data_IF_068524724037
#
_entry.id   IF_068524724037
#
_cell.length_a   1.000
_cell.length_b   1.000
_cell.length_c   1.000
_cell.angle_alpha   90.00
_cell.angle_beta   90.00
_cell.angle_gamma   90.00
#
_symmetry.space_group_name_H-M   'P 1'
#
loop_
_entity.id
_entity.type
_entity.pdbx_description
1 polymer ?
#
# COMPACT_ATOMS: atom_id res chain seq x y z
N UNK A 1 6.30 -22.59 -21.42
CA UNK A 1 7.34 -22.00 -20.88
C UNK A 1 8.08 -23.02 -19.67
N UNK A 2 8.93 -23.88 -19.61
CA UNK A 2 9.77 -24.24 -18.44
C UNK A 2 9.86 -23.24 -17.27
N UNK A 3 9.34 -22.87 -16.02
CA UNK A 3 9.90 -22.09 -15.29
C UNK A 3 10.85 -22.58 -13.99
N UNK A 4 11.85 -23.35 -14.73
CA UNK A 4 12.98 -23.98 -13.98
C UNK A 4 14.02 -23.14 -14.06
N UNK A 5 14.56 -22.10 -14.09
CA UNK A 5 15.91 -21.93 -14.20
C UNK A 5 15.99 -20.32 -13.25
N UNK A 6 15.71 -20.24 -12.14
CA UNK A 6 17.14 -19.55 -11.37
C UNK A 6 17.10 -19.68 -9.79
N UNK A 7 17.58 -20.76 -9.38
CA UNK A 7 17.54 -20.73 -7.80
C UNK A 7 18.75 -19.61 -7.47
N UNK A 8 18.16 -18.33 -7.37
CA UNK A 8 18.77 -17.31 -6.91
C UNK A 8 19.08 -17.06 -5.73
N UNK A 9 20.11 -16.73 -5.14
CA UNK A 9 19.78 -16.82 -3.79
C UNK A 9 19.30 -15.53 -3.25
N UNK A 10 18.97 -16.28 -1.93
CA UNK A 10 17.64 -15.67 -1.33
C UNK A 10 17.75 -14.21 -1.50
N UNK A 11 16.61 -13.46 -1.54
CA UNK A 11 16.68 -11.73 -1.91
C UNK A 11 16.65 -11.08 -0.07
N UNK A 12 18.02 -10.62 0.12
CA UNK A 12 17.74 -10.24 1.83
C UNK A 12 16.99 -8.96 1.60
N UNK A 13 16.72 -8.06 3.16
CA UNK A 13 16.67 -6.95 3.03
C UNK A 13 17.12 -6.19 2.80
N UNK A 14 18.53 -6.31 2.78
CA UNK A 14 19.73 -5.42 2.48
C UNK A 14 19.65 -5.37 0.87
N UNK A 15 19.25 -6.24 0.27
CA UNK A 15 18.84 -6.08 -1.36
C UNK A 15 17.90 -5.41 -1.86
N UNK A 16 16.96 -5.26 -0.96
CA UNK A 16 15.95 -4.08 -1.23
C UNK A 16 16.23 -3.14 -0.95
N UNK A 17 17.10 -2.69 0.62
CA UNK A 17 17.36 -1.34 0.67
C UNK A 17 18.19 -0.76 0.19
N UNK A 18 19.15 -1.70 -0.75
CA UNK A 18 20.34 -0.74 -1.61
C UNK A 18 19.68 -0.73 -2.96
N UNK A 19 18.12 -1.41 -3.25
CA UNK A 19 17.42 -1.10 -4.73
C UNK A 19 16.73 0.40 -4.27
N UNK A 20 16.27 0.63 -3.38
CA UNK A 20 15.41 1.53 -2.98
C UNK A 20 16.62 2.83 -3.03
N UNK A 21 17.54 2.93 -1.96
CA UNK A 21 18.69 3.74 -2.29
C UNK A 21 18.82 4.35 -3.99
N UNK A 22 19.02 3.15 -5.24
CA UNK A 22 19.22 3.42 -6.21
C UNK A 22 18.02 4.11 -6.75
N UNK A 23 16.69 3.78 -6.52
CA UNK A 23 15.87 4.62 -6.70
C UNK A 23 15.58 5.81 -6.18
N UNK A 24 15.91 6.29 -4.89
CA UNK A 24 15.95 7.60 -4.07
C UNK A 24 16.70 7.33 -3.15
N UNK A 25 18.01 8.76 -3.29
CA UNK A 25 19.51 8.67 -2.80
C UNK A 25 19.08 9.05 -1.68
N UNK A 26 18.10 10.28 -1.55
CA UNK A 26 17.68 10.58 -0.73
C UNK A 26 16.83 10.08 0.34
N UNK A 27 16.42 8.63 0.41
CA UNK A 27 15.51 8.23 1.31
C UNK A 27 15.60 8.31 2.66
N UNK A 28 14.95 8.72 3.51
CA UNK A 28 15.42 8.55 5.31
C UNK A 28 15.11 7.51 5.35
N UNK A 29 15.79 6.66 6.79
CA UNK A 29 15.55 5.68 7.73
C UNK A 29 14.19 5.11 7.87
N UNK A 30 13.62 6.44 8.14
CA UNK A 30 12.53 6.61 8.88
C UNK A 30 11.22 6.06 8.17
N UNK A 31 11.47 6.27 6.45
CA UNK A 31 10.77 6.02 5.59
C UNK A 31 10.82 4.85 4.83
N UNK A 32 11.99 4.48 5.05
CA UNK A 32 12.22 3.16 4.34
C UNK A 32 11.84 2.16 4.94
N UNK A 33 11.41 2.10 6.11
CA UNK A 33 10.06 0.76 6.41
C UNK A 33 8.81 0.26 5.92
N UNK A 34 8.62 2.03 5.24
CA UNK A 34 7.44 1.45 5.05
C UNK A 34 7.46 1.66 3.45
N UNK A 35 8.54 1.61 2.29
CA UNK A 35 8.78 1.51 1.08
C UNK A 35 9.33 0.24 1.62
N UNK A 36 9.80 -0.18 2.09
CA UNK A 36 10.05 -1.83 2.13
C UNK A 36 8.96 -2.77 2.46
N UNK A 37 8.21 -2.06 3.25
CA UNK A 37 6.72 -3.22 3.27
C UNK A 37 5.95 -3.06 1.94
N UNK A 38 5.48 -2.26 1.03
CA UNK A 38 4.87 -1.91 -0.05
C UNK A 38 5.97 -2.48 -1.16
N UNK A 39 7.37 -2.21 -1.24
CA UNK A 39 8.50 -3.09 -2.21
C UNK A 39 8.45 -4.67 -1.88
N UNK A 40 8.44 -5.40 -0.85
CA UNK A 40 8.20 -6.92 0.12
C UNK A 40 6.59 -7.28 -0.64
N UNK A 41 5.57 -6.96 -0.54
CA UNK A 41 4.44 -6.42 -0.85
C UNK A 41 4.04 -6.77 -1.98
N UNK A 42 4.92 -6.06 -3.34
CA UNK A 42 4.53 -5.85 -4.75
C UNK A 42 5.58 -7.77 -4.98
N UNK A 43 6.97 -7.65 -5.07
CA UNK A 43 7.62 -8.28 -5.50
C UNK A 43 7.48 -9.99 -5.14
N UNK A 44 7.51 -10.34 -3.61
CA UNK A 44 7.33 -11.44 -2.71
C UNK A 44 6.12 -12.04 -2.15
N UNK A 45 5.38 -11.43 -1.33
CA UNK A 45 4.51 -11.87 -0.88
C UNK A 45 2.90 -11.45 -0.50
N UNK A 46 2.77 -10.61 -1.56
CA UNK A 46 0.99 -9.92 -1.84
C UNK A 46 1.35 -9.02 -0.44
N UNK A 47 -0.02 -8.97 -0.11
CA UNK A 47 -0.66 -8.04 0.78
C UNK A 47 -0.44 -8.68 2.29
N UNK A 48 0.40 -9.75 2.21
CA UNK A 48 0.10 -10.91 3.71
C UNK A 48 1.37 -10.58 4.72
N UNK A 49 0.63 -9.73 5.95
CA UNK A 49 1.31 -8.61 7.00
C UNK A 49 2.24 -9.64 7.34
N UNK A 50 2.05 -11.17 7.99
CA UNK A 50 2.73 -11.80 8.81
C UNK A 50 3.26 -12.37 7.97
N UNK A 51 4.04 -12.65 6.73
CA UNK A 51 5.34 -13.06 6.20
C UNK A 51 6.29 -11.32 5.97
N UNK A 52 5.55 -10.67 5.61
CA UNK A 52 6.08 -9.08 5.33
C UNK A 52 7.34 -8.81 6.64
N UNK A 53 6.37 -9.29 7.86
CA UNK A 53 6.44 -8.72 9.06
C UNK A 53 8.06 -9.61 9.61
N UNK A 54 8.02 -10.47 8.88
CA UNK A 54 8.90 -11.77 9.31
C UNK A 54 9.99 -11.40 8.77
N UNK A 55 9.90 -10.89 7.39
CA UNK A 55 11.08 -10.72 6.60
C UNK A 55 11.77 -9.64 6.89
N UNK A 56 11.40 -8.43 7.40
CA UNK A 56 11.75 -7.38 7.68
C UNK A 56 11.97 -7.17 9.28
N UNK A 57 11.72 -8.29 10.04
CA UNK A 57 12.33 -8.18 11.12
C UNK A 57 11.78 -7.22 11.82
N UNK A 58 10.58 -6.67 11.90
CA UNK A 58 9.35 -5.69 12.20
C UNK A 58 8.18 -6.40 12.70
N UNK A 59 7.38 -5.45 13.47
CA UNK A 59 6.10 -6.02 14.32
C UNK A 59 4.83 -6.53 13.18
N UNK A 60 4.28 -7.01 13.15
CA UNK A 60 3.40 -7.49 12.51
C UNK A 60 2.03 -6.21 12.29
N UNK A 61 2.04 -5.57 13.46
CA UNK A 61 0.84 -4.59 13.90
C UNK A 61 1.39 -3.54 13.33
N UNK A 62 3.03 -2.69 13.06
CA UNK A 62 3.63 -1.91 12.03
C UNK A 62 2.74 -1.84 10.61
N UNK A 63 3.07 -3.45 9.86
CA UNK A 63 2.86 -3.96 8.46
C UNK A 63 1.05 -3.63 8.71
N UNK A 64 0.12 -4.23 9.69
CA UNK A 64 -0.97 -4.16 9.37
C UNK A 64 -2.06 -2.70 9.88
N UNK A 65 -0.85 -1.61 10.12
CA UNK A 65 -1.54 -0.63 10.22
C UNK A 65 -1.19 0.19 8.92
N UNK A 66 -0.24 0.49 8.50
CA UNK A 66 0.10 0.87 6.67
C UNK A 66 -1.02 -0.15 5.86
N UNK A 67 -1.17 -1.55 5.54
CA UNK A 67 -1.76 -2.37 5.01
C UNK A 67 -3.28 -1.72 4.88
N UNK A 68 -3.82 -1.44 6.40
CA UNK A 68 -5.30 -0.50 6.36
C UNK A 68 -5.16 0.63 5.66
N UNK A 69 -4.22 1.60 5.65
CA UNK A 69 -4.65 2.53 4.69
C UNK A 69 -4.38 2.40 3.32
N UNK A 70 -3.86 1.55 2.97
CA UNK A 70 -3.61 1.10 1.69
C UNK A 70 -4.70 0.37 1.07
N UNK A 71 -5.57 -0.14 1.60
CA UNK A 71 -6.67 -0.79 1.74
C UNK A 71 -7.53 0.13 1.80
N UNK A 72 -8.14 1.08 2.76
CA UNK A 72 -8.93 2.16 2.95
C UNK A 72 -9.15 3.07 1.43
N UNK A 73 -7.64 3.37 1.26
CA UNK A 73 -7.44 3.96 -0.06
C UNK A 73 -7.96 3.10 -0.97
N UNK A 74 -8.08 1.84 -1.26
CA UNK A 74 -8.25 0.98 -2.57
C UNK A 74 -6.91 0.67 -2.87
N UNK A 75 -5.46 1.27 -2.92
CA UNK A 75 -4.63 0.59 -3.19
C UNK A 75 -4.64 -0.78 -3.20
N UNK A 76 -4.77 -1.32 -2.75
CA UNK A 76 -4.38 -3.02 -2.13
C UNK A 76 -6.14 -3.29 -1.77
N UNK A 77 -6.33 -4.10 -2.65
CA UNK A 77 -7.43 -5.16 -2.57
C UNK A 77 -7.36 -6.26 -1.60
N UNK A 78 -8.71 -7.21 -1.04
CA UNK A 78 -8.90 -8.31 -0.54
C UNK A 78 -8.24 -9.48 -0.71
N UNK A 79 -7.52 -9.57 -2.24
CA UNK A 79 -7.24 -10.48 -3.13
C UNK A 79 -6.04 -10.18 -2.85
N UNK A 80 -5.33 -9.43 -2.52
CA UNK A 80 -4.08 -9.29 -3.01
C UNK A 80 -3.77 -8.60 -4.11
N UNK A 81 -4.31 -8.09 -4.89
CA UNK A 81 -3.82 -6.83 -6.18
C UNK A 81 -3.34 -5.36 -5.33
N UNK A 82 -2.40 -5.02 -6.15
CA UNK A 82 -2.02 -4.14 -5.96
C UNK A 82 -1.65 -2.87 -6.85
N UNK A 83 -2.85 -1.98 -6.97
CA UNK A 83 -3.21 -1.03 -8.22
C UNK A 83 -2.14 -0.43 -8.28
N UNK A 84 -1.23 -0.64 -8.98
CA UNK A 84 0.09 0.59 -9.44
C UNK A 84 0.78 -0.03 -10.23
N UNK A 85 1.23 0.73 -11.29
CA UNK A 85 1.96 0.19 -12.81
C UNK A 85 3.63 0.96 -11.97
N UNK A 86 4.17 0.06 -11.23
CA UNK A 86 5.78 0.48 -10.65
C UNK A 86 6.76 0.10 -11.77
N UNK A 87 6.31 -0.77 -12.36
CA UNK A 87 7.53 -1.26 -13.50
C UNK A 87 7.16 0.18 -14.94
N UNK A 88 6.42 1.13 -15.17
CA UNK A 88 6.45 2.34 -15.49
C UNK A 88 8.32 3.09 -15.99
N UNK A 89 9.02 3.29 -16.64
CA UNK A 89 9.67 3.85 -16.71
C UNK A 89 9.86 5.41 -16.39
N UNK A 90 8.78 5.82 -16.58
CA UNK A 90 8.17 7.11 -16.40
C UNK A 90 7.69 7.46 -14.98
N UNK A 91 6.73 7.17 -14.59
CA UNK A 91 5.81 7.43 -13.57
C UNK A 91 5.58 6.25 -12.66
N UNK A 92 6.35 5.04 -12.76
CA UNK A 92 5.86 4.27 -11.96
C UNK A 92 6.94 4.30 -10.34
N UNK A 93 8.05 4.73 -10.42
CA UNK A 93 9.03 5.34 -9.19
C UNK A 93 7.88 6.56 -8.45
N UNK A 94 7.59 7.61 -9.31
CA UNK A 94 6.28 8.32 -8.71
C UNK A 94 5.06 7.83 -8.18
N UNK A 95 4.19 6.84 -9.19
CA UNK A 95 3.47 6.17 -8.33
C UNK A 95 3.50 5.15 -7.00
N UNK A 96 5.08 4.92 -6.73
CA UNK A 96 5.27 3.78 -5.91
C UNK A 96 5.43 4.88 -4.20
N UNK A 97 6.32 5.75 -4.79
CA UNK A 97 6.54 6.75 -3.43
C UNK A 97 4.71 7.35 -3.12
N UNK A 98 4.16 7.80 -4.07
CA UNK A 98 2.34 8.12 -3.75
C UNK A 98 1.78 7.40 -2.95
N UNK A 99 2.10 5.71 -3.00
CA UNK A 99 1.15 4.66 -2.26
C UNK A 99 2.09 4.99 -0.96
N UNK A 100 3.56 4.63 -0.87
CA UNK A 100 4.08 5.17 0.61
C UNK A 100 3.38 5.71 0.87
N UNK A 101 3.04 7.59 0.66
CA UNK A 101 2.71 8.47 1.37
C UNK A 101 1.48 7.99 2.06
N UNK A 102 0.56 7.40 1.29
CA UNK A 102 -0.91 6.73 1.83
C UNK A 102 -0.71 5.86 2.73
N UNK A 103 0.19 5.01 2.41
CA UNK A 103 0.45 4.16 3.53
C UNK A 103 0.61 4.34 4.92
N UNK A 104 1.57 5.73 4.72
CA UNK A 104 1.54 6.05 6.30
C UNK A 104 0.85 7.17 6.59
N UNK A 105 -0.61 7.55 5.64
CA UNK A 105 -1.67 8.46 6.48
C UNK A 105 -1.42 9.93 5.75
N UNK A 106 -0.32 10.25 4.90
CA UNK A 106 0.11 11.61 4.37
C UNK A 106 -0.51 12.16 3.66
N UNK A 107 -1.16 11.16 2.83
CA UNK A 107 -1.80 11.08 1.19
C UNK A 107 -3.20 10.92 1.62
N UNK A 108 -4.18 10.96 1.17
CA UNK A 108 -5.24 10.65 0.55
C UNK A 108 -5.51 9.87 -0.96
N UNK A 109 -6.03 8.86 -1.31
CA UNK A 109 -6.18 8.83 -3.00
C UNK A 109 -7.91 9.68 -3.12
N UNK A 110 -7.78 11.10 -4.00
CA UNK A 110 -8.57 11.64 -4.55
C UNK A 110 -9.51 11.10 -5.37
N UNK A 111 -10.87 10.66 -4.80
CA UNK A 111 -11.83 10.08 -5.95
C UNK A 111 -11.62 9.60 -7.51
N UNK A 112 -10.30 8.61 -7.71
CA UNK A 112 -10.15 8.02 -8.99
C UNK A 112 -11.15 7.38 -9.89
N UNK A 113 -11.93 8.11 -10.37
CA UNK A 113 -12.57 7.63 -11.89
C UNK A 113 -12.06 6.81 -13.03
N UNK A 114 -12.79 5.92 -13.21
CA UNK A 114 -12.31 5.30 -14.22
C UNK A 114 -12.98 5.97 -15.62
N UNK A 115 -12.51 5.24 -16.53
CA UNK A 115 -12.89 5.79 -17.99
C UNK A 115 -14.32 5.97 -18.04
N UNK A 116 -15.42 4.93 -17.11
CA UNK A 116 -16.52 5.05 -17.52
C UNK A 116 -16.82 5.91 -16.02
N UNK A 117 -16.53 6.49 -15.74
CA UNK A 117 -16.92 7.45 -14.42
C UNK A 117 -16.68 6.49 -13.04
N UNK A 118 -16.56 5.28 -13.01
CA UNK A 118 -16.71 4.62 -11.70
C UNK A 118 -15.61 4.95 -10.78
N UNK A 119 -16.18 4.69 -9.22
CA UNK A 119 -14.63 5.65 -8.77
C UNK A 119 -14.27 3.83 -8.45
N UNK A 120 -13.08 3.99 -9.26
CA UNK A 120 -12.22 2.80 -8.78
C UNK A 120 -11.43 2.32 -7.37
N UNK A 121 -11.34 3.53 -6.72
CA UNK A 121 -11.17 2.91 -5.52
C UNK A 121 -12.63 3.22 -4.21
N UNK A 122 -13.75 2.66 -4.52
CA UNK A 122 -15.32 2.73 -3.87
C UNK A 122 -14.62 2.95 -2.66
N UNK A 123 -14.67 4.13 -1.68
CA UNK A 123 -14.61 4.60 -0.45
C UNK A 123 -15.77 4.00 0.12
N UNK A 124 -15.57 3.32 0.64
CA UNK A 124 -16.92 2.76 1.65
C UNK A 124 -17.12 4.06 2.95
N UNK A 125 -17.85 4.71 2.73
CA UNK A 125 -18.35 6.02 3.62
C UNK A 125 -18.46 5.46 4.99
N UNK A 126 -17.73 5.31 6.07
CA UNK A 126 -17.63 4.65 7.33
C UNK A 126 -18.15 5.75 8.09
N UNK A 127 -18.31 7.11 7.67
CA UNK A 127 -18.51 8.20 8.74
C UNK A 127 -19.33 8.89 8.64
N UNK A 128 -20.69 8.87 7.38
CA UNK A 128 -22.02 9.62 7.53
C UNK A 128 -23.02 9.08 7.95
N UNK A 129 -23.35 7.52 8.39
CA UNK A 129 -24.36 7.14 8.75
C UNK A 129 -24.55 7.31 10.19
N UNK A 130 -23.72 7.53 11.06
CA UNK A 130 -24.02 7.77 12.67
C UNK A 130 -24.23 9.01 12.94
N UNK A 131 -24.15 9.91 12.25
CA UNK A 131 -24.14 11.65 12.96
C UNK A 131 -25.72 11.84 12.26
N UNK A 132 -26.27 11.21 10.98
CA UNK A 132 -27.24 11.86 10.66
C UNK A 132 -28.88 10.89 11.60
N UNK A 133 -28.27 9.59 12.27
CA UNK A 133 -29.41 8.92 13.05
C UNK A 133 -29.75 9.88 14.57
N UNK A 134 -28.56 10.55 14.83
CA UNK A 134 -28.79 11.25 16.53
C UNK A 134 -29.27 12.74 15.93
N UNK A 135 -29.26 13.33 14.85
CA UNK A 135 -29.83 14.28 14.41
C UNK A 135 -31.75 14.56 14.40
N UNK A 136 -31.85 13.34 13.44
CA UNK A 136 -33.25 13.13 13.53
C UNK A 136 -34.09 12.47 14.92
N UNK A 137 -33.67 11.84 15.74
CA UNK A 137 -33.84 11.77 17.37
C UNK A 137 -34.00 13.17 17.97
N UNK A 138 -32.97 14.16 17.77
CA UNK A 138 -32.95 15.42 18.85
C UNK A 138 -34.51 16.39 18.32
N UNK A 139 -34.79 16.03 16.88
CA UNK A 139 -35.54 17.10 16.52
C UNK A 139 -36.84 16.44 16.95
N UNK A 140 -37.17 15.23 17.36
CA UNK A 140 -38.34 14.19 17.34
C UNK A 140 -38.78 14.10 18.14
N UNK A 141 -37.68 14.62 19.76
CA UNK A 141 -38.11 14.26 20.98
C UNK A 141 -38.19 15.63 21.78
#
# INVERSE_FOLDING_TARGET
MNTSETRGRPRTRKFYERNLRKIDPCLKDEDMLTALILLIAICEVGPWCKPIAKFLGTTEWQVRKRAKYLREQGVWDKKGHIYGDYLDEETGAVAFWLDVLVADGILVVADRKDEKGRNMYRRRSTTKSKTKKREKEIING
#
